data_IF_099085038534
#
_entry.id   IF_099085038534
#
_cell.length_a   1.000
_cell.length_b   1.000
_cell.length_c   1.000
_cell.angle_alpha   90.00
_cell.angle_beta   90.00
_cell.angle_gamma   90.00
#
_symmetry.space_group_name_H-M   'P 1'
#
loop_
_entity.id
_entity.type
_entity.pdbx_description
1 polymer ?
#
# COMPACT_ATOMS: atom_id res chain seq x y z
N UNK A 1 37.95 17.63 65.88
CA UNK A 1 36.19 17.47 66.51
C UNK A 1 35.25 17.78 64.85
N UNK A 2 35.14 16.50 64.01
CA UNK A 2 34.18 16.78 63.27
C UNK A 2 33.14 16.42 63.49
N UNK A 3 31.78 16.99 62.94
CA UNK A 3 30.80 16.77 63.38
C UNK A 3 30.28 15.71 62.43
N UNK A 4 29.60 15.13 62.45
CA UNK A 4 29.03 14.03 61.60
C UNK A 4 27.33 14.59 61.53
N UNK A 5 26.92 15.06 60.51
CA UNK A 5 25.58 15.56 60.54
C UNK A 5 24.74 14.19 59.72
N UNK A 6 24.10 13.12 60.35
CA UNK A 6 22.93 12.09 59.62
C UNK A 6 21.65 12.51 59.46
N UNK A 7 21.57 12.58 58.13
CA UNK A 7 20.25 13.37 57.58
C UNK A 7 20.08 12.34 57.04
N UNK A 8 18.72 11.96 57.67
CA UNK A 8 17.98 10.55 57.15
C UNK A 8 17.08 10.87 55.42
N UNK A 9 17.51 10.47 55.04
CA UNK A 9 16.31 9.92 53.83
C UNK A 9 15.73 9.67 53.73
N UNK A 10 14.06 9.80 54.13
CA UNK A 10 12.85 9.34 53.90
C UNK A 10 12.45 9.19 52.37
N UNK A 11 11.88 7.44 52.09
CA UNK A 11 11.94 6.89 51.07
C UNK A 11 10.60 7.52 50.73
N UNK A 12 10.49 7.80 49.86
CA UNK A 12 8.80 8.14 48.85
C UNK A 12 8.50 6.52 48.30
N UNK A 13 7.62 5.99 48.71
CA UNK A 13 7.34 4.51 48.15
C UNK A 13 6.76 4.77 46.41
N UNK A 14 7.47 4.08 45.52
CA UNK A 14 7.41 4.33 44.32
C UNK A 14 5.68 4.27 43.98
N UNK A 15 5.49 4.84 42.59
CA UNK A 15 4.06 4.92 42.60
C UNK A 15 3.19 3.42 41.74
N UNK A 16 2.07 3.30 41.96
CA UNK A 16 1.21 2.21 42.00
C UNK A 16 1.69 1.67 40.22
N UNK A 17 1.90 0.19 39.82
CA UNK A 17 1.97 0.04 38.75
C UNK A 17 0.89 0.49 37.70
N UNK A 18 1.15 1.59 36.91
CA UNK A 18 0.49 1.50 35.65
C UNK A 18 0.18 0.43 34.97
N UNK A 19 -0.73 -0.27 34.92
CA UNK A 19 -1.59 -1.10 33.84
C UNK A 19 -0.79 -0.98 32.46
N UNK A 20 0.22 -1.12 31.92
CA UNK A 20 0.61 -1.20 30.93
C UNK A 20 0.05 -2.19 29.85
N UNK A 21 -1.22 -1.04 29.24
CA UNK A 21 -2.00 -1.58 27.83
C UNK A 21 -0.61 -1.75 26.76
N UNK A 22 -1.01 -3.05 26.66
CA UNK A 22 0.20 -3.34 25.56
C UNK A 22 0.12 -2.32 24.59
N UNK A 23 0.84 -1.98 23.77
CA UNK A 23 0.68 -1.23 22.92
C UNK A 23 0.39 -1.77 21.65
N UNK A 24 -0.50 -0.87 21.10
CA UNK A 24 -1.40 -1.41 19.66
C UNK A 24 -0.30 -2.07 18.96
N UNK A 25 -1.17 -2.79 18.09
CA UNK A 25 -0.28 -3.23 17.08
C UNK A 25 0.16 -2.52 16.24
N UNK A 26 1.71 -2.74 15.76
CA UNK A 26 2.09 -1.38 14.73
C UNK A 26 1.72 -1.06 13.95
N UNK A 27 0.85 -1.73 13.37
CA UNK A 27 0.03 -1.12 12.25
C UNK A 27 -0.87 0.33 12.78
N UNK A 28 -1.69 0.08 13.81
CA UNK A 28 -2.59 1.13 14.41
C UNK A 28 -1.52 2.02 14.97
N UNK A 29 -0.12 1.93 14.98
CA UNK A 29 0.27 3.01 15.53
C UNK A 29 1.04 3.80 14.11
N UNK A 30 0.97 3.65 13.14
CA UNK A 30 1.47 4.14 11.88
C UNK A 30 0.37 4.52 11.48
N UNK A 31 -1.28 4.10 11.31
CA UNK A 31 -2.12 4.75 11.13
C UNK A 31 -2.52 5.91 11.90
N UNK A 32 -2.61 5.61 13.23
CA UNK A 32 -3.20 6.53 14.25
C UNK A 32 -2.20 7.83 14.53
N UNK A 33 -0.53 7.45 14.41
CA UNK A 33 0.27 9.00 14.55
C UNK A 33 1.15 9.77 13.15
N UNK A 34 -0.22 8.98 12.03
CA UNK A 34 0.41 9.79 10.80
C UNK A 34 -0.31 11.30 10.60
N UNK A 35 0.55 12.49 10.64
CA UNK A 35 -0.51 13.83 10.86
C UNK A 35 -1.08 13.87 8.99
N UNK A 36 -2.46 14.13 9.19
CA UNK A 36 -3.33 14.29 8.27
C UNK A 36 -2.30 15.72 7.31
N UNK A 37 -2.41 15.16 5.95
CA UNK A 37 -1.50 15.95 5.20
C UNK A 37 -0.23 16.10 4.99
N UNK A 38 0.79 15.08 5.49
CA UNK A 38 2.49 14.66 5.35
C UNK A 38 2.41 14.40 4.19
N UNK A 39 3.22 14.79 3.38
CA UNK A 39 4.00 13.90 2.11
C UNK A 39 4.43 12.55 2.71
N UNK A 40 5.11 11.64 1.55
CA UNK A 40 6.00 10.42 2.15
C UNK A 40 7.07 11.24 1.64
N UNK A 41 8.49 10.80 2.48
CA UNK A 41 9.89 11.22 2.17
C UNK A 41 10.65 10.75 1.10
N UNK A 42 10.32 8.95 0.54
CA UNK A 42 10.75 8.35 0.03
C UNK A 42 9.62 7.32 -0.51
N UNK A 43 9.98 6.50 -1.33
CA UNK A 43 9.13 5.53 -2.13
C UNK A 43 8.91 4.53 -1.37
N UNK A 44 10.05 4.13 -0.55
CA UNK A 44 10.21 2.93 0.49
C UNK A 44 9.21 3.09 2.00
N UNK A 45 9.32 4.64 2.17
CA UNK A 45 8.44 4.71 3.25
C UNK A 45 6.68 4.61 3.06
N UNK A 46 6.47 5.16 1.93
CA UNK A 46 5.23 4.78 1.09
C UNK A 46 4.92 3.41 0.49
N UNK A 47 5.49 2.34 0.82
CA UNK A 47 5.73 0.92 0.65
C UNK A 47 5.37 0.40 1.91
N UNK A 48 6.19 1.07 2.89
CA UNK A 48 6.09 0.18 3.93
C UNK A 48 4.69 0.61 4.88
N UNK A 49 4.24 1.69 4.91
CA UNK A 49 2.79 2.38 4.59
C UNK A 49 1.35 1.27 4.31
N UNK A 50 1.76 1.28 2.86
CA UNK A 50 1.21 0.53 2.42
C UNK A 50 1.29 -1.12 2.52
N UNK A 51 2.38 -1.30 3.06
CA UNK A 51 2.40 -2.92 3.84
C UNK A 51 1.88 -2.98 4.85
N UNK A 52 2.20 -1.43 6.21
CA UNK A 52 1.59 -1.83 7.39
C UNK A 52 0.20 -1.75 7.58
N UNK A 53 -0.55 -1.18 6.15
CA UNK A 53 -2.27 -0.63 6.60
C UNK A 53 -2.77 -1.72 5.68
N UNK A 54 -2.42 -2.36 4.70
CA UNK A 54 -3.27 -3.11 4.13
C UNK A 54 -3.22 -4.64 4.46
N UNK A 55 -1.56 -5.35 4.55
CA UNK A 55 -1.32 -6.63 4.42
C UNK A 55 -2.15 -6.95 6.22
N UNK A 56 -2.35 -6.30 7.49
CA UNK A 56 -2.65 -7.00 8.32
C UNK A 56 -4.34 -7.57 7.94
N UNK A 57 -4.94 -6.53 7.38
CA UNK A 57 -6.03 -7.22 6.83
C UNK A 57 -5.84 -8.64 6.15
N UNK A 58 -5.19 -8.86 5.22
CA UNK A 58 -4.32 -10.22 4.78
C UNK A 58 -4.40 -11.37 5.43
N UNK A 59 -3.37 -10.72 6.67
CA UNK A 59 -3.12 -11.81 7.52
C UNK A 59 -4.20 -12.11 8.15
N UNK A 60 -5.13 -11.38 8.79
CA UNK A 60 -5.68 -11.52 9.30
C UNK A 60 -7.38 -12.87 8.86
N UNK A 61 -7.24 -12.35 7.57
CA UNK A 61 -7.84 -13.06 6.78
C UNK A 61 -7.38 -14.44 6.45
N UNK A 62 -6.23 -14.80 6.14
CA UNK A 62 -5.39 -16.40 6.14
C UNK A 62 -5.38 -17.05 7.39
N UNK A 63 -5.43 -16.23 8.45
CA UNK A 63 -5.65 -16.80 10.03
C UNK A 63 -7.42 -17.54 10.51
N UNK A 64 -7.80 -16.57 10.08
CA UNK A 64 -9.32 -17.08 9.73
C UNK A 64 -9.54 -18.21 8.99
N UNK A 65 -9.07 -18.38 8.24
CA UNK A 65 -9.26 -19.75 7.76
C UNK A 65 -7.87 -20.78 7.76
N UNK A 66 -7.34 -20.50 9.24
CA UNK A 66 -6.78 -21.56 10.23
C UNK A 66 -5.32 -21.39 9.23
N UNK A 67 -4.69 -20.71 8.30
CA UNK A 67 -3.39 -21.03 7.38
C UNK A 67 -2.47 -19.56 8.15
N UNK A 68 -1.55 -20.64 8.34
CA UNK A 68 -0.18 -20.02 9.09
C UNK A 68 1.04 -20.42 8.41
N UNK A 69 1.59 -19.62 7.09
CA UNK A 69 2.42 -19.85 6.43
C UNK A 69 3.25 -18.57 5.76
N UNK A 70 4.54 -18.89 6.11
CA UNK A 70 5.55 -17.54 5.95
C UNK A 70 5.87 -17.40 3.80
N UNK A 71 5.54 -18.76 3.64
CA UNK A 71 5.20 -18.44 1.99
C UNK A 71 4.28 -17.65 2.12
N UNK A 72 2.83 -18.09 2.55
CA UNK A 72 1.88 -16.91 2.24
C UNK A 72 1.69 -15.88 2.43
N UNK A 73 2.27 -15.34 3.95
CA UNK A 73 2.50 -14.11 4.38
C UNK A 73 3.23 -13.57 3.55
N UNK A 74 4.24 -13.79 2.98
CA UNK A 74 5.35 -13.19 1.87
C UNK A 74 4.48 -12.80 0.36
N UNK A 75 3.76 -13.71 0.05
CA UNK A 75 2.92 -13.56 -0.99
C UNK A 75 1.98 -12.02 -0.78
N UNK A 76 1.21 -12.41 0.36
CA UNK A 76 0.09 -11.31 1.00
C UNK A 76 0.38 -9.91 1.17
N UNK A 77 2.29 -9.61 1.34
CA UNK A 77 2.94 -8.57 2.12
C UNK A 77 2.86 -7.57 0.73
N UNK A 78 3.55 -8.82 -0.45
CA UNK A 78 3.58 -8.36 -1.85
C UNK A 78 2.08 -7.73 -2.55
N UNK A 79 1.31 -8.21 -2.31
CA UNK A 79 -0.07 -7.88 -3.05
C UNK A 79 -0.72 -6.61 -2.08
N UNK A 80 -0.35 -6.54 -0.90
CA UNK A 80 -0.93 -5.25 -0.18
C UNK A 80 -0.23 -4.26 -0.17
N UNK A 81 1.09 -3.79 -0.63
CA UNK A 81 1.84 -3.25 -1.17
C UNK A 81 1.90 -2.91 -2.75
N UNK A 82 1.55 -3.42 -3.35
CA UNK A 82 0.53 -3.02 -4.92
C UNK A 82 -0.83 -2.20 -4.74
N UNK A 83 -1.40 -3.10 -3.85
CA UNK A 83 -2.67 -2.36 -3.77
C UNK A 83 -2.69 -1.12 -2.95
N UNK A 84 -2.05 -0.84 -1.74
CA UNK A 84 -2.01 0.49 -1.50
C UNK A 84 -0.99 1.53 -2.14
N UNK A 85 -0.09 0.92 -2.80
CA UNK A 85 0.68 2.05 -4.19
C UNK A 85 -0.13 2.47 -4.94
N UNK A 86 -1.12 1.37 -5.58
CA UNK A 86 -2.16 2.10 -6.74
C UNK A 86 -3.36 2.68 -5.70
N UNK A 87 -3.99 2.43 -4.71
CA UNK A 87 -4.69 3.22 -3.76
C UNK A 87 -3.99 4.75 -3.81
N UNK A 88 -2.94 4.50 -3.65
CA UNK A 88 -2.05 5.70 -3.61
C UNK A 88 -2.32 6.74 -4.82
N UNK A 89 -1.93 6.35 -5.65
CA UNK A 89 -1.78 6.71 -7.29
C UNK A 89 -3.32 7.04 -7.49
N UNK A 90 -4.18 6.61 -7.23
CA UNK A 90 -5.76 6.63 -7.75
C UNK A 90 -6.36 7.54 -6.56
N UNK A 91 -5.65 8.38 -5.47
CA UNK A 91 -5.69 9.11 -4.36
C UNK A 91 -5.08 10.53 -4.46
N UNK A 92 -4.51 11.03 -5.42
CA UNK A 92 -3.83 12.01 -5.84
C UNK A 92 -4.98 13.25 -6.16
N UNK A 93 -5.69 12.85 -7.36
CA UNK A 93 -6.64 13.56 -7.53
C UNK A 93 -8.06 13.98 -6.60
N UNK A 94 -8.52 12.90 -6.24
CA UNK A 94 -9.52 13.65 -5.10
C UNK A 94 -8.79 14.07 -3.83
N UNK A 95 -7.55 13.75 -3.30
CA UNK A 95 -6.95 14.24 -2.00
C UNK A 95 -6.32 16.07 -2.53
N UNK A 96 -6.33 16.42 -3.60
CA UNK A 96 -5.41 17.18 -4.39
C UNK A 96 -6.86 18.07 -4.63
N UNK A 97 -8.19 17.93 -4.71
CA UNK A 97 -9.51 18.47 -4.99
C UNK A 97 -10.25 18.54 -3.84
N UNK A 98 -10.11 17.57 -3.05
CA UNK A 98 -11.09 17.92 -1.80
C UNK A 98 -9.86 18.21 -0.49
N UNK A 99 -8.84 18.35 -0.52
CA UNK A 99 -8.15 18.30 1.02
C UNK A 99 -6.89 19.35 0.63
N UNK A 100 -6.76 20.05 -0.66
CA UNK A 100 -5.21 20.67 -1.17
C UNK A 100 -4.42 19.73 -0.70
N UNK A 101 -4.36 18.57 -0.84
CA UNK A 101 -3.35 18.06 -0.10
C UNK A 101 -2.75 16.82 -1.02
N UNK A 102 -1.03 17.13 -1.10
CA UNK A 102 -0.70 16.45 -2.35
C UNK A 102 0.27 15.35 -1.42
N UNK A 103 -0.05 13.93 -1.63
CA UNK A 103 0.25 13.01 -1.10
C UNK A 103 1.39 12.18 -1.57
N UNK A 104 1.78 12.88 -2.86
CA UNK A 104 3.27 12.32 -3.52
C UNK A 104 4.71 12.29 -2.83
N UNK A 105 5.09 11.48 -3.09
CA UNK A 105 6.61 11.09 -2.24
C UNK A 105 7.67 12.31 -2.66
N UNK A 106 8.30 12.82 -1.73
CA UNK A 106 9.39 14.00 -1.97
C UNK A 106 10.11 13.85 -2.68
N UNK A 107 10.85 12.42 -2.37
CA UNK A 107 11.76 11.89 -3.46
C UNK A 107 11.34 12.12 -5.23
N UNK A 108 10.57 11.62 -5.49
CA UNK A 108 9.76 11.93 -6.79
C UNK A 108 9.71 13.06 -7.34
N UNK A 109 9.27 14.25 -6.64
CA UNK A 109 9.07 15.70 -6.58
C UNK A 109 10.24 16.46 -6.91
N UNK A 110 11.53 16.09 -5.76
CA UNK A 110 12.58 16.49 -6.15
C UNK A 110 13.67 16.11 -7.34
N UNK A 111 13.03 14.68 -7.68
CA UNK A 111 13.64 13.80 -8.89
C UNK A 111 13.80 14.45 -10.13
N UNK A 112 12.56 14.38 -10.08
CA UNK A 112 11.78 16.03 -11.28
C UNK A 112 11.76 17.07 -11.57
N UNK A 113 12.03 17.74 -10.04
CA UNK A 113 12.61 19.33 -10.18
C UNK A 113 11.23 19.63 -9.72
N UNK A 114 10.07 19.28 -9.72
CA UNK A 114 8.49 20.05 -9.92
C UNK A 114 8.15 20.25 -8.18
N UNK A 115 7.46 21.69 -8.16
CA UNK A 115 7.11 22.39 -6.91
C UNK A 115 5.45 21.21 -7.24
N UNK A 116 5.34 21.18 -5.23
CA UNK A 116 4.40 20.37 -5.12
C UNK A 116 3.06 21.44 -5.20
N UNK A 117 2.50 22.66 -5.32
CA UNK A 117 2.35 23.91 -5.65
C UNK A 117 1.65 23.49 -7.25
N UNK A 118 2.60 23.25 -7.95
CA UNK A 118 2.41 23.23 -9.29
C UNK A 118 1.95 22.32 -10.13
N UNK A 119 2.25 20.87 -9.30
CA UNK A 119 1.37 19.75 -9.42
C UNK A 119 -0.13 19.86 -8.69
N UNK A 120 -0.25 20.16 -8.24
CA UNK A 120 -1.63 20.00 -6.93
C UNK A 120 -2.22 21.38 -7.87
N UNK A 121 -2.42 21.97 -8.68
CA UNK A 121 -2.86 23.09 -9.37
C UNK A 121 -3.23 22.57 -10.33
N UNK A 122 -2.30 21.58 -11.15
CA UNK A 122 -2.83 19.96 -12.29
C UNK A 122 -3.56 19.54 -11.95
N UNK A 123 -3.74 19.10 -10.45
CA UNK A 123 -4.46 17.60 -10.18
C UNK A 123 -5.85 18.76 -10.13
N UNK A 124 -5.87 19.89 -9.51
CA UNK A 124 -7.26 20.49 -9.36
C UNK A 124 -7.73 21.11 -10.90
N UNK A 125 -7.17 20.57 -12.01
CA UNK A 125 -7.76 21.29 -13.30
C UNK A 125 -7.71 22.81 -13.80
N UNK A 126 -6.35 23.08 -12.76
CA UNK A 126 -6.19 25.24 -12.53
C UNK A 126 -5.12 25.06 -13.38
N UNK A 127 -4.81 24.87 -14.41
CA UNK A 127 -4.07 24.53 -15.23
C UNK A 127 -3.98 25.56 -16.39
N UNK A 128 -3.49 26.32 -16.69
CA UNK A 128 -3.23 27.03 -17.91
C UNK A 128 -2.93 26.28 -19.37
N UNK A 129 -3.55 26.85 -20.20
CA UNK A 129 -2.49 26.21 -21.85
C UNK A 129 -1.30 27.43 -21.96
N UNK A 130 -0.30 26.59 -21.32
CA UNK A 130 0.87 27.52 -21.32
C UNK A 130 1.57 26.25 -21.57
N UNK A 131 3.27 26.35 -22.54
CA UNK A 131 3.85 25.51 -22.76
C UNK A 131 4.63 25.07 -21.36
N UNK A 132 4.75 25.98 -20.29
CA UNK A 132 5.17 25.02 -19.30
C UNK A 132 4.24 24.07 -18.41
N UNK A 133 3.20 24.17 -18.40
CA UNK A 133 1.79 23.55 -18.30
C UNK A 133 1.82 22.05 -18.72
N UNK A 134 2.36 21.90 -19.88
CA UNK A 134 2.38 20.81 -20.88
C UNK A 134 3.39 20.00 -20.18
N UNK A 135 4.79 20.77 -19.99
CA UNK A 135 5.69 19.70 -19.16
C UNK A 135 5.36 19.62 -17.80
N UNK A 136 4.43 20.18 -17.33
CA UNK A 136 4.74 19.72 -15.72
C UNK A 136 3.50 18.78 -15.91
N UNK A 137 2.69 18.49 -16.81
CA UNK A 137 1.75 17.30 -16.91
C UNK A 137 2.74 15.92 -17.39
N UNK A 138 3.14 16.19 -18.29
CA UNK A 138 4.46 15.21 -18.36
C UNK A 138 5.18 14.30 -17.65
N UNK A 139 5.21 15.29 -16.81
CA UNK A 139 6.42 15.08 -15.10
C UNK A 139 5.12 14.24 -14.53
N UNK A 140 4.08 14.72 -14.13
CA UNK A 140 3.01 14.33 -13.53
C UNK A 140 3.05 12.77 -13.90
N UNK A 141 3.22 12.33 -15.47
CA UNK A 141 2.54 11.25 -15.87
C UNK A 141 4.25 10.32 -15.77
N UNK A 142 5.16 11.08 -15.72
CA UNK A 142 6.32 10.39 -15.58
C UNK A 142 6.57 9.45 -14.26
N UNK A 143 5.90 10.31 -12.85
CA UNK A 143 5.80 10.12 -11.58
C UNK A 143 4.68 8.94 -11.44
N UNK A 144 3.33 9.36 -12.23
CA UNK A 144 2.70 8.10 -11.92
C UNK A 144 3.15 6.68 -12.35
N UNK A 145 3.37 7.18 -13.39
CA UNK A 145 4.17 5.47 -14.11
C UNK A 145 5.39 5.21 -13.25
N UNK A 146 5.91 5.57 -12.25
CA UNK A 146 7.38 5.36 -11.46
C UNK A 146 6.60 4.69 -10.35
N UNK A 147 5.62 5.18 -9.76
CA UNK A 147 4.65 4.32 -8.77
C UNK A 147 3.99 3.47 -9.17
N UNK A 148 3.02 3.33 -10.38
CA UNK A 148 2.39 2.17 -11.57
C UNK A 148 3.49 1.12 -11.49
N UNK A 149 4.48 1.51 -11.98
CA UNK A 149 5.99 0.38 -12.13
C UNK A 149 6.42 -0.20 -10.59
N UNK A 150 6.83 0.76 -9.64
CA UNK A 150 6.72 -0.14 -8.35
C UNK A 150 5.95 -0.96 -8.12
N UNK A 151 4.34 -0.55 -8.43
CA UNK A 151 3.41 -1.59 -7.76
C UNK A 151 3.19 -2.76 -8.57
N UNK A 152 3.62 -2.76 -10.28
CA UNK A 152 3.40 -4.03 -11.03
C UNK A 152 4.71 -5.07 -10.83
N UNK A 153 5.96 -3.94 -9.79
CA UNK A 153 6.79 -4.99 -9.53
C UNK A 153 6.33 -5.68 -8.20
N UNK A 154 6.11 -5.52 -7.15
CA UNK A 154 4.95 -5.85 -6.19
C UNK A 154 3.80 -7.43 -6.88
N UNK A 155 2.66 -6.78 -7.30
CA UNK A 155 2.14 -7.48 -7.76
C UNK A 155 2.49 -8.66 -8.26
N UNK A 156 4.21 -8.39 -9.54
CA UNK A 156 4.61 -9.77 -9.64
C UNK A 156 5.11 -10.24 -9.23
N UNK A 157 5.74 -9.90 -8.64
CA UNK A 157 6.51 -10.82 -6.90
C UNK A 157 5.22 -11.52 -6.28
N UNK A 158 4.51 -10.92 -5.91
CA UNK A 158 3.06 -11.80 -5.34
C UNK A 158 2.66 -13.10 -5.66
N UNK A 159 2.31 -12.38 -7.40
CA UNK A 159 1.77 -13.73 -8.10
C UNK A 159 2.58 -14.83 -8.60
N UNK A 160 4.27 -14.49 -8.29
CA UNK A 160 4.95 -15.45 -8.56
C UNK A 160 5.51 -16.55 -7.33
N UNK A 161 5.30 -15.67 -5.91
CA UNK A 161 5.40 -16.15 -4.46
C UNK A 161 4.05 -17.45 -4.88
N UNK A 162 2.72 -16.65 -5.30
CA UNK A 162 1.54 -17.46 -5.10
C UNK A 162 1.88 -18.44 -5.96
N UNK A 163 1.96 -18.79 -7.33
CA UNK A 163 2.29 -20.03 -8.28
C UNK A 163 3.24 -21.05 -7.74
N UNK A 164 4.11 -20.07 -6.63
CA UNK A 164 5.53 -21.06 -5.95
C UNK A 164 4.68 -22.37 -4.76
N UNK A 165 3.56 -21.99 -4.26
CA UNK A 165 2.83 -22.50 -3.38
C UNK A 165 1.70 -23.21 -4.34
N UNK A 166 1.63 -23.23 -5.59
CA UNK A 166 0.95 -24.34 -6.26
C UNK A 166 1.55 -25.33 -6.95
N UNK A 167 3.12 -24.99 -7.48
CA UNK A 167 4.26 -26.03 -7.53
C UNK A 167 4.37 -27.06 -6.42
N UNK A 168 4.45 -26.29 -5.27
CA UNK A 168 4.83 -26.90 -3.50
C UNK A 168 3.85 -27.69 -3.36
N UNK A 169 3.64 -28.64 -3.83
CA UNK A 169 2.50 -29.86 -2.84
C UNK A 169 3.19 -30.03 -1.39
N UNK A 170 4.20 -29.13 -1.11
CA UNK A 170 4.93 -29.67 0.18
C UNK A 170 3.97 -29.94 1.19
N UNK A 171 4.25 -31.36 1.70
CA UNK A 171 3.79 -31.56 2.96
C UNK A 171 4.77 -30.73 4.19
N UNK A 172 4.70 -29.90 4.36
CA UNK A 172 4.94 -29.07 5.38
C UNK A 172 3.94 -29.22 6.80
N UNK A 173 3.88 -30.16 7.96
CA UNK A 173 3.79 -30.19 9.39
C UNK A 173 2.42 -30.18 9.23
N UNK A 174 1.22 -31.22 9.09
CA UNK A 174 -0.06 -31.21 9.72
C UNK A 174 -1.07 -29.78 8.51
N UNK A 175 -0.71 -28.98 7.86
CA UNK A 175 -1.66 -28.37 7.03
C UNK A 175 -1.24 -27.87 5.89
N UNK A 176 -1.48 -29.13 5.28
CA UNK A 176 -1.43 -28.31 3.37
C UNK A 176 -2.53 -27.46 3.16
N UNK A 177 -1.92 -26.41 2.29
CA UNK A 177 -2.74 -25.27 2.15
C UNK A 177 -3.33 -25.80 0.73
N UNK A 178 -5.03 -26.06 0.96
CA UNK A 178 -5.86 -26.01 -0.01
C UNK A 178 -5.38 -25.11 -1.07
N UNK A 179 -5.09 -25.40 -2.43
CA UNK A 179 -5.07 -24.44 -3.45
C UNK A 179 -6.32 -23.25 -4.11
N UNK A 180 -7.40 -23.98 -2.94
CA UNK A 180 -8.56 -23.32 -3.24
C UNK A 180 -8.30 -21.92 -2.28
N UNK A 181 -8.04 -22.07 -1.35
CA UNK A 181 -7.51 -20.85 -0.17
C UNK A 181 -6.94 -20.35 -1.18
N UNK A 182 -5.48 -20.40 -1.58
CA UNK A 182 -4.32 -19.65 -2.01
C UNK A 182 -5.26 -18.57 -3.16
N UNK A 183 -5.60 -19.29 -3.78
CA UNK A 183 -6.55 -18.87 -5.55
C UNK A 183 -7.45 -17.73 -4.46
N UNK A 184 -8.34 -17.98 -3.37
CA UNK A 184 -9.33 -16.95 -3.00
C UNK A 184 -8.60 -15.95 -1.91
N UNK A 185 -7.54 -15.94 -1.86
CA UNK A 185 -6.97 -14.84 -1.08
C UNK A 185 -5.82 -14.00 -1.71
N UNK A 186 -5.41 -14.80 -2.90
CA UNK A 186 -4.74 -13.78 -4.11
C UNK A 186 -5.76 -13.06 -5.44
N UNK A 187 -7.17 -13.54 -5.11
CA UNK A 187 -8.42 -12.97 -5.82
C UNK A 187 -8.42 -11.12 -6.02
N UNK A 188 -7.97 -10.20 -5.33
CA UNK A 188 -7.69 -9.34 -4.64
C UNK A 188 -6.73 -8.68 -5.95
N UNK A 189 -5.60 -9.91 -6.63
CA UNK A 189 -4.75 -9.09 -7.63
C UNK A 189 -5.09 -9.00 -9.08
N UNK A 190 -6.52 -9.79 -8.90
CA UNK A 190 -7.49 -9.17 -10.34
C UNK A 190 -7.74 -8.19 -10.10
N UNK A 191 -8.15 -7.17 -9.23
CA UNK A 191 -8.16 -5.81 -9.53
C UNK A 191 -7.05 -4.76 -9.71
N UNK A 192 -6.40 -5.32 -8.99
CA UNK A 192 -4.79 -4.42 -9.03
C UNK A 192 -3.97 -4.71 -10.45
N UNK A 193 -4.49 -6.04 -11.19
CA UNK A 193 -3.85 -6.28 -12.38
C UNK A 193 -4.74 -5.32 -13.13
N UNK A 194 -6.19 -5.28 -13.06
CA UNK A 194 -6.60 -4.41 -14.13
C UNK A 194 -6.76 -2.66 -13.99
N UNK A 195 -6.44 -2.71 -12.85
CA UNK A 195 -6.34 -1.72 -12.19
C UNK A 195 -5.09 -0.94 -12.81
N UNK A 196 -3.55 -1.54 -13.45
CA UNK A 196 -2.33 -1.40 -13.96
C UNK A 196 -2.53 -1.17 -15.38
N UNK A 197 -3.33 -2.26 -16.10
CA UNK A 197 -3.31 -2.32 -17.24
C UNK A 197 -4.47 -0.75 -17.93
N UNK A 198 -5.02 -0.52 -16.62
CA UNK A 198 -6.17 0.52 -17.52
C UNK A 198 -5.28 2.16 -17.20
N UNK A 199 -4.23 1.98 -15.90
CA UNK A 199 -3.62 3.21 -15.79
C UNK A 199 -2.21 3.02 -17.21
N UNK A 200 -1.84 2.04 -17.78
CA UNK A 200 -0.80 1.99 -18.73
C UNK A 200 -1.30 1.91 -20.10
N UNK A 201 -2.68 1.32 -20.62
CA UNK A 201 -3.21 1.22 -21.64
C UNK A 201 -4.10 2.37 -22.18
N UNK A 202 -5.35 3.17 -21.23
CA UNK A 202 -5.68 3.90 -21.32
C UNK A 202 -5.83 5.32 -21.01
N UNK A 203 -5.49 4.90 -19.63
CA UNK A 203 -5.20 6.48 -19.33
C UNK A 203 -3.50 7.04 -19.28
N UNK A 204 -2.53 6.58 -19.85
CA UNK A 204 -1.24 6.69 -20.18
C UNK A 204 -0.78 7.18 -19.14
N UNK A 205 -0.61 6.77 -18.18
CA UNK A 205 -0.40 7.58 -16.60
C UNK A 205 -0.54 8.82 -15.96
N UNK A 206 -2.03 9.17 -17.12
CA UNK A 206 -2.55 10.62 -16.32
C UNK A 206 -3.66 10.48 -15.31
N UNK A 207 -3.32 10.57 -13.95
CA UNK A 207 -4.25 10.30 -12.64
C UNK A 207 -5.02 10.95 -12.84
N UNK A 208 -6.26 11.46 -13.73
CA UNK A 208 -7.23 12.48 -13.54
C UNK A 208 -8.19 11.66 -14.79
N UNK A 209 -7.87 10.42 -15.38
CA UNK A 209 -8.82 9.88 -16.50
C UNK A 209 -9.44 9.19 -15.30
N UNK A 210 -10.98 9.45 -15.95
CA UNK A 210 -11.92 8.80 -15.49
C UNK A 210 -12.35 7.26 -15.36
N UNK A 211 -11.70 6.84 -16.67
CA UNK A 211 -11.41 5.68 -16.23
C UNK A 211 -10.72 4.62 -15.12
N UNK A 212 -9.75 5.41 -14.21
CA UNK A 212 -8.93 4.94 -13.32
C UNK A 212 -10.80 5.03 -12.35
N UNK A 213 -11.62 5.88 -12.14
CA UNK A 213 -12.43 5.89 -11.06
C UNK A 213 -13.98 4.70 -11.75
N UNK A 214 -13.97 4.98 -12.60
CA UNK A 214 -15.22 4.40 -12.81
C UNK A 214 -14.84 2.46 -12.37
N UNK A 215 -16.12 2.33 -12.18
CA UNK A 215 -15.98 0.78 -11.92
C UNK A 215 -16.57 -0.12 -13.04
N UNK A 216 -15.67 -1.22 -13.79
CA UNK A 216 -16.16 -2.41 -14.57
C UNK A 216 -17.14 -2.92 -14.20
N UNK A 217 -18.05 -3.18 -14.21
CA UNK A 217 -19.52 -3.53 -13.99
C UNK A 217 -19.30 -5.39 -14.35
N UNK A 218 -18.31 -5.58 -15.40
CA UNK A 218 -17.95 -7.16 -15.40
C UNK A 218 -16.99 -7.67 -13.68
N UNK A 219 -16.71 -6.94 -13.24
CA UNK A 219 -15.89 -7.38 -12.29
C UNK A 219 -16.24 -8.76 -11.48
N UNK A 220 -16.97 -8.67 -10.66
CA UNK A 220 -17.98 -9.39 -10.03
C UNK A 220 -17.24 -10.69 -10.89
N UNK A 221 -18.18 -10.61 -12.69
CA UNK A 221 -18.17 -12.08 -13.15
C UNK A 221 -16.58 -12.39 -13.13
N UNK A 222 -15.94 -11.79 -13.97
CA UNK A 222 -14.51 -12.26 -13.93
C UNK A 222 -13.72 -12.56 -12.58
N UNK A 223 -13.71 -11.82 -11.42
CA UNK A 223 -13.59 -12.69 -10.59
C UNK A 223 -14.10 -13.95 -10.17
N UNK A 224 -15.31 -13.98 -10.38
CA UNK A 224 -15.89 -15.62 -10.30
C UNK A 224 -15.52 -16.52 -11.05
N UNK A 225 -15.37 -15.95 -12.12
CA UNK A 225 -14.85 -16.85 -13.49
C UNK A 225 -13.32 -17.09 -12.82
N UNK A 226 -12.35 -16.58 -12.65
CA UNK A 226 -10.96 -16.76 -12.34
C UNK A 226 -11.22 -17.68 -11.22
N UNK A 227 -11.97 -17.51 -10.01
CA UNK A 227 -12.07 -18.70 -8.85
C UNK A 227 -12.46 -19.92 -9.02
N UNK A 228 -13.33 -19.81 -9.92
CA UNK A 228 -13.99 -21.20 -10.85
C UNK A 228 -12.76 -22.25 -11.52
N UNK A 229 -11.83 -21.46 -11.99
CA UNK A 229 -10.97 -21.92 -12.73
C UNK A 229 -9.52 -22.41 -11.96
N UNK A 230 -9.65 -21.85 -10.93
CA UNK A 230 -8.50 -21.71 -9.99
C UNK A 230 -7.02 -21.67 -10.44
N UNK A 231 -6.58 -20.61 -11.11
CA UNK A 231 -6.01 -20.03 -11.65
C UNK A 231 -5.56 -18.77 -10.70
N UNK A 232 -4.20 -18.29 -10.43
CA UNK A 232 -3.87 -16.94 -10.12
C UNK A 232 -3.82 -16.15 -11.29
N UNK A 233 -4.44 -15.02 -10.97
CA UNK A 233 -4.11 -13.64 -12.12
C UNK A 233 -2.55 -13.60 -12.44
N UNK A 234 -2.37 -13.94 -13.44
CA UNK A 234 -0.64 -13.71 -13.56
C UNK A 234 -0.89 -11.95 -13.78
N UNK A 235 -0.22 -11.18 -13.91
CA UNK A 235 -0.07 -9.81 -14.40
C UNK A 235 0.76 -9.42 -15.66
N UNK A 236 0.01 -8.89 -15.75
CA UNK A 236 0.33 -8.61 -17.27
C UNK A 236 1.30 -7.54 -17.40
N UNK A 237 2.19 -7.93 -18.54
CA UNK A 237 3.74 -7.45 -18.50
C UNK A 237 3.54 -5.33 -19.73
#
# INVERSE_FOLDING_TARGET
>A
MAFDARGGQSKIPPPPHTSTIPPPPSFLYFQANRADGVPFATCLELERYAEMTNAPIHYMLAESFGIKSIELDHALSHLAKAQGVLTHVRSVVPLAQRHSAMNIPTELLIKHSIATETLLRLCCGRGGTTPEVARSEQTLRDICYELASLAHVHATKAARCANGLFGKEHMVGRSAIPAGVVSLMLLPLVPVNRLLHTLSHQAKFDPRHASLFLSDGLMPLLITWRHWRGGIATVQP
#
